data_IF_868098170629
#
_entry.id   IF_868098170629
#
_cell.length_a   1.000
_cell.length_b   1.000
_cell.length_c   1.000
_cell.angle_alpha   90.00
_cell.angle_beta   90.00
_cell.angle_gamma   90.00
#
_symmetry.space_group_name_H-M   'P 1'
#
loop_
_entity.id
_entity.type
_entity.pdbx_description
1 polymer ?
#
# COMPACT_ATOMS: atom_id res chain seq x y z
N UNK A 1 0.92 24.39 28.47
CA UNK A 1 0.54 23.16 27.96
C UNK A 1 -0.60 23.92 26.87
N UNK A 2 -0.65 23.90 25.37
CA UNK A 2 -1.77 24.45 24.56
C UNK A 2 -2.94 22.80 24.15
N UNK A 3 -3.65 23.65 24.07
CA UNK A 3 -5.00 22.57 23.80
C UNK A 3 -4.45 21.98 21.91
N UNK A 4 -5.00 20.78 21.66
CA UNK A 4 -4.44 19.74 20.61
C UNK A 4 -5.38 18.92 20.52
N UNK A 5 -6.13 18.71 19.40
CA UNK A 5 -6.50 17.50 19.01
C UNK A 5 -5.93 16.10 18.59
N UNK A 6 -6.22 15.02 18.64
CA UNK A 6 -5.02 13.98 18.29
C UNK A 6 -6.70 12.78 17.37
N UNK A 7 -6.11 12.74 15.80
CA UNK A 7 -6.90 11.41 15.71
C UNK A 7 -6.07 10.43 14.76
N UNK A 8 -6.33 9.53 15.06
CA UNK A 8 -5.38 8.18 14.10
C UNK A 8 -6.23 7.24 13.63
N UNK A 9 -6.62 6.92 12.60
CA UNK A 9 -7.87 6.50 12.23
C UNK A 9 -7.07 4.67 11.80
N UNK A 10 -5.73 4.79 11.45
CA UNK A 10 -5.17 3.48 11.10
C UNK A 10 -5.43 2.42 12.43
N UNK A 11 -5.59 1.48 12.32
CA UNK A 11 -5.67 0.25 12.59
C UNK A 11 -4.41 -0.60 12.91
N UNK A 12 -3.90 -0.66 13.98
CA UNK A 12 -2.47 -1.51 13.96
C UNK A 12 -2.68 -3.13 14.61
N UNK A 13 -2.18 -3.45 14.16
CA UNK A 13 -1.75 -4.81 14.33
C UNK A 13 -0.31 -4.90 14.68
N UNK A 14 -0.17 -5.30 15.85
CA UNK A 14 1.20 -5.63 16.95
C UNK A 14 1.04 -7.10 17.29
N UNK A 15 2.72 -7.88 17.01
CA UNK A 15 2.60 -8.83 17.70
C UNK A 15 3.22 -9.59 16.51
N UNK A 16 3.90 -11.35 16.81
CA UNK A 16 4.66 -11.93 16.07
C UNK A 16 3.24 -12.44 15.08
N UNK A 17 4.00 -12.87 14.17
CA UNK A 17 2.83 -14.04 13.29
C UNK A 17 1.54 -13.03 12.65
N UNK A 18 1.38 -11.65 12.90
CA UNK A 18 0.11 -10.92 12.96
C UNK A 18 0.23 -10.56 10.91
N UNK A 19 1.42 -11.21 9.92
CA UNK A 19 1.32 -10.71 8.63
C UNK A 19 0.16 -12.11 8.12
N UNK A 20 -0.20 -13.25 8.99
CA UNK A 20 -1.65 -14.01 8.82
C UNK A 20 -2.58 -13.31 8.63
N UNK A 21 -2.71 -12.45 9.16
CA UNK A 21 -4.15 -11.52 9.70
C UNK A 21 -4.60 -10.86 8.83
N UNK A 22 -3.58 -10.50 7.48
CA UNK A 22 -3.99 -9.68 6.36
C UNK A 22 -4.84 -9.97 5.10
N UNK A 23 -5.40 -10.95 4.92
CA UNK A 23 -6.08 -11.58 3.92
C UNK A 23 -7.10 -11.04 4.71
N UNK A 24 -7.60 -11.20 5.85
CA UNK A 24 -8.87 -11.15 6.72
C UNK A 24 -9.20 -9.74 7.02
N UNK A 25 -8.17 -9.16 7.46
CA UNK A 25 -8.42 -7.50 7.54
C UNK A 25 -8.51 -6.56 6.27
N UNK A 26 -8.13 -7.19 5.23
CA UNK A 26 -8.23 -7.05 3.59
C UNK A 26 -9.79 -7.24 3.61
N UNK A 27 -10.51 -8.41 3.35
CA UNK A 27 -11.72 -8.81 3.54
C UNK A 27 -12.36 -8.00 3.79
N UNK A 28 -12.55 -7.82 5.28
CA UNK A 28 -13.24 -6.80 6.16
C UNK A 28 -13.46 -6.01 6.29
N UNK A 29 -12.40 -4.86 4.81
CA UNK A 29 -12.50 -3.51 4.37
C UNK A 29 -13.16 -3.47 2.92
N UNK A 30 -14.03 -4.16 3.04
CA UNK A 30 -14.37 -4.92 1.26
C UNK A 30 -12.98 -4.96 0.12
N UNK A 31 -11.75 -5.25 0.56
CA UNK A 31 -10.87 -5.27 -0.66
C UNK A 31 -11.07 -6.97 -1.66
N UNK A 32 -11.29 -6.69 -2.14
CA UNK A 32 -11.06 -8.43 -3.00
C UNK A 32 -9.98 -8.39 -4.18
N UNK A 33 -9.18 -7.54 -5.08
CA UNK A 33 -8.56 -7.06 -5.93
C UNK A 33 -7.57 -6.13 -5.64
N UNK A 34 -6.00 -6.81 -5.19
CA UNK A 34 -5.00 -6.26 -4.27
C UNK A 34 -3.77 -5.46 -5.33
N UNK A 35 -3.58 -4.22 -5.39
CA UNK A 35 -1.94 -4.29 -5.49
C UNK A 35 -0.78 -4.60 -4.56
N UNK A 36 -0.08 -5.45 -4.96
CA UNK A 36 1.14 -6.12 -3.84
C UNK A 36 2.26 -4.92 -3.86
N UNK A 37 2.39 -4.45 -3.37
CA UNK A 37 3.49 -2.88 -3.56
C UNK A 37 4.88 -3.31 -2.47
N UNK A 38 6.12 -3.65 -3.43
CA UNK A 38 7.53 -4.41 -2.42
C UNK A 38 8.69 -3.72 -3.29
N UNK A 39 9.59 -3.47 -2.14
CA UNK A 39 10.70 -3.59 -2.94
C UNK A 39 11.73 -4.42 -3.86
N UNK A 40 13.24 -4.29 -3.27
CA UNK A 40 13.98 -4.98 -4.41
C UNK A 40 14.13 -6.92 -4.03
N UNK A 41 13.20 -7.64 -3.18
CA UNK A 41 13.23 -8.42 -2.98
C UNK A 41 13.77 -9.56 -1.80
N UNK A 42 14.01 -8.54 -0.48
CA UNK A 42 14.16 -9.05 0.86
C UNK A 42 12.58 -9.24 0.97
N UNK A 43 11.68 -8.59 1.31
CA UNK A 43 10.24 -9.61 1.47
C UNK A 43 9.91 -11.04 1.07
N UNK A 44 10.33 -11.42 -0.56
CA UNK A 44 10.40 -12.39 -0.96
C UNK A 44 11.62 -13.14 -0.65
N UNK A 45 12.79 -13.30 -0.20
CA UNK A 45 13.88 -13.81 0.05
C UNK A 45 13.58 -14.26 1.81
N UNK A 46 12.98 -13.17 2.68
CA UNK A 46 12.27 -13.93 3.99
C UNK A 46 11.02 -15.15 3.88
N UNK A 47 10.52 -14.76 2.63
CA UNK A 47 9.25 -16.16 2.70
C UNK A 47 7.70 -15.13 2.97
N UNK A 48 8.37 -14.06 3.36
CA UNK A 48 7.17 -13.10 4.50
C UNK A 48 6.39 -12.56 2.93
N UNK A 49 6.75 -12.89 1.71
CA UNK A 49 5.98 -11.93 0.47
C UNK A 49 5.26 -13.62 -0.16
N UNK A 50 5.75 -14.61 0.19
CA UNK A 50 4.92 -15.77 0.20
C UNK A 50 3.55 -16.19 1.02
N UNK A 51 3.99 -15.65 2.11
CA UNK A 51 2.74 -15.50 3.36
C UNK A 51 1.75 -15.16 3.19
N UNK A 52 2.10 -13.83 2.58
CA UNK A 52 1.05 -12.48 2.67
C UNK A 52 0.24 -13.46 1.39
N UNK A 53 0.90 -14.12 -0.14
CA UNK A 53 0.16 -14.12 -0.99
C UNK A 53 -0.80 -15.18 -1.03
N UNK A 54 -0.25 -16.14 0.06
CA UNK A 54 -1.11 -17.24 0.47
C UNK A 54 -1.99 -17.01 1.73
N UNK A 55 -1.64 -16.19 2.18
CA UNK A 55 -3.08 -15.52 3.37
C UNK A 55 -4.47 -14.86 2.47
N UNK A 56 -3.98 -13.89 1.08
CA UNK A 56 -4.74 -13.32 0.38
C UNK A 56 -5.36 -14.24 -0.58
N UNK A 57 -5.33 -15.43 -1.30
CA UNK A 57 -5.56 -16.82 -1.31
C UNK A 57 -6.31 -17.54 -0.97
N UNK A 58 -5.81 -17.10 0.16
CA UNK A 58 -7.32 -18.39 1.12
C UNK A 58 -7.97 -17.66 1.81
N UNK A 59 -8.15 -16.16 1.38
CA UNK A 59 -9.80 -15.61 1.65
C UNK A 59 -10.03 -15.38 0.25
N UNK A 60 -9.63 -15.70 -0.83
CA UNK A 60 -10.51 -15.75 -2.15
C UNK A 60 -9.68 -14.57 -3.05
N UNK A 61 -8.96 -13.30 -2.78
CA UNK A 61 -8.90 -12.38 -2.96
C UNK A 61 -7.49 -12.38 -4.06
N UNK A 62 -7.79 -11.83 -5.16
CA UNK A 62 -6.90 -11.52 -6.24
C UNK A 62 -6.00 -10.18 -6.36
N UNK A 63 -4.30 -10.78 -7.00
CA UNK A 63 -3.65 -10.01 -6.59
C UNK A 63 -2.37 -9.88 -7.82
N UNK A 64 -2.22 -8.61 -7.90
CA UNK A 64 -1.17 -7.91 -8.79
C UNK A 64 0.07 -7.30 -8.32
N UNK A 65 1.49 -7.69 -8.36
CA UNK A 65 2.28 -7.52 -8.24
C UNK A 65 3.09 -6.36 -8.68
N UNK A 66 3.50 -5.11 -8.21
CA UNK A 66 4.56 -4.23 -8.25
C UNK A 66 5.43 -4.20 -7.53
N UNK A 67 6.53 -5.11 -8.20
CA UNK A 67 7.87 -5.07 -7.02
C UNK A 67 9.19 -4.09 -7.83
N UNK A 68 10.34 -4.27 -7.13
CA UNK A 68 11.63 -3.37 -7.54
C UNK A 68 11.43 -1.80 -6.84
N UNK A 69 10.34 -1.20 -6.25
CA UNK A 69 10.25 -0.08 -5.63
C UNK A 69 11.48 -0.17 -4.50
N UNK A 70 12.58 1.17 -5.20
CA UNK A 70 14.23 1.62 -4.63
C UNK A 70 13.55 2.51 -3.56
N UNK A 71 14.98 2.57 -2.61
CA UNK A 71 15.17 3.79 -1.76
C UNK A 71 15.18 4.89 -2.25
N UNK A 72 14.29 5.65 -1.83
CA UNK A 72 13.71 7.29 -2.55
C UNK A 72 12.88 6.91 -4.15
N UNK A 73 11.89 6.62 -3.59
CA UNK A 73 10.99 6.17 -4.95
C UNK A 73 10.92 6.99 -6.20
N UNK A 74 10.86 6.67 -6.59
CA UNK A 74 10.80 7.63 -8.31
C UNK A 74 9.77 7.31 -8.48
N UNK A 75 8.77 9.09 -9.46
CA UNK A 75 7.73 8.89 -9.28
C UNK A 75 6.99 7.92 -10.45
N UNK A 76 7.84 7.41 -11.83
CA UNK A 76 8.02 6.39 -12.71
C UNK A 76 6.80 4.77 -12.12
N UNK A 77 7.52 4.72 -10.66
CA UNK A 77 6.95 3.31 -10.52
C UNK A 77 5.97 3.86 -9.67
N UNK A 78 5.57 5.29 -9.44
CA UNK A 78 3.67 5.23 -9.02
C UNK A 78 3.23 5.54 -9.87
N UNK A 79 3.15 6.12 -11.30
CA UNK A 79 2.72 5.80 -12.25
C UNK A 79 2.41 4.63 -13.02
N UNK A 80 2.92 3.58 -13.11
CA UNK A 80 3.10 1.95 -12.83
C UNK A 80 1.97 1.39 -12.21
N UNK A 81 1.83 1.99 -10.83
CA UNK A 81 0.96 1.37 -9.97
C UNK A 81 -0.23 1.75 -10.25
N UNK A 82 -0.59 3.24 -10.50
CA UNK A 82 -1.89 4.11 -10.96
C UNK A 82 -2.41 3.59 -12.00
N UNK A 83 -1.02 2.81 -13.59
CA UNK A 83 -2.30 2.21 -14.51
C UNK A 83 -2.72 0.84 -14.36
N UNK A 84 -1.90 0.31 -13.23
CA UNK A 84 -2.05 -0.99 -13.16
C UNK A 84 -3.49 -1.25 -12.38
N UNK A 85 -3.45 -0.33 -11.31
CA UNK A 85 -4.56 -0.04 -10.70
C UNK A 85 -5.90 -0.06 -11.60
N UNK A 86 -5.79 0.86 -12.26
CA UNK A 86 -7.33 1.34 -13.32
C UNK A 86 -7.17 0.19 -14.36
N UNK A 87 -6.03 -0.48 -14.41
CA UNK A 87 -6.14 -1.31 -15.57
C UNK A 87 -7.28 -2.55 -15.33
N UNK A 88 -6.65 -2.87 -14.01
CA UNK A 88 -6.73 -4.60 -13.07
C UNK A 88 -8.20 -4.11 -12.33
N UNK A 89 -8.57 -2.95 -12.04
CA UNK A 89 -9.61 -2.71 -11.08
C UNK A 89 -9.25 -2.61 -9.90
N UNK A 90 -8.17 -2.16 -9.27
CA UNK A 90 -7.87 -2.82 -7.94
C UNK A 90 -8.82 -1.59 -7.62
N UNK A 91 -9.11 -2.40 -5.67
CA UNK A 91 -9.98 -1.53 -4.69
C UNK A 91 -9.11 -1.93 -3.42
N UNK A 92 -8.09 -2.19 -3.74
CA UNK A 92 -7.25 -1.98 -2.62
C UNK A 92 -5.64 -2.35 -2.13
N UNK A 93 -4.53 -1.22 -2.13
CA UNK A 93 -2.96 -1.11 -2.10
C UNK A 93 -2.93 -2.07 -0.91
N UNK A 94 -2.11 -2.74 -0.77
CA UNK A 94 -1.01 -3.42 0.14
C UNK A 94 0.66 -3.19 -0.14
N UNK A 95 1.08 -2.08 0.65
CA UNK A 95 2.58 -2.45 0.83
C UNK A 95 3.11 -3.24 2.09
N UNK A 96 4.51 -3.76 1.68
CA UNK A 96 5.04 -4.83 1.94
C UNK A 96 6.82 -4.57 2.24
N UNK A 97 7.27 -3.57 3.32
CA UNK A 97 8.10 -3.18 3.14
C UNK A 97 8.54 -2.06 3.97
N UNK A 98 9.79 -1.23 3.74
CA UNK A 98 9.97 -0.24 4.70
C UNK A 98 8.72 1.22 4.06
N UNK A 99 9.73 2.53 4.24
CA UNK A 99 8.68 3.62 3.95
C UNK A 99 8.61 4.22 2.37
N UNK A 100 9.52 3.89 2.09
CA UNK A 100 9.98 3.99 0.24
C UNK A 100 8.49 3.36 -0.21
N UNK A 101 8.54 2.08 0.51
CA UNK A 101 7.06 1.05 -0.70
C UNK A 101 5.93 1.63 -0.31
N UNK A 102 6.05 1.80 0.76
CA UNK A 102 4.52 2.49 1.67
C UNK A 102 4.25 3.82 1.04
N UNK A 103 5.11 4.56 0.67
CA UNK A 103 4.84 6.03 0.33
C UNK A 103 4.30 6.05 -1.34
N UNK A 104 4.95 4.78 -2.11
CA UNK A 104 5.14 4.43 -3.42
C UNK A 104 3.33 3.62 -3.42
N UNK A 105 2.91 2.92 -2.48
CA UNK A 105 1.37 2.70 -2.38
C UNK A 105 0.47 3.85 -2.32
N UNK A 106 1.07 4.91 -1.29
CA UNK A 106 -0.07 5.57 -1.11
C UNK A 106 -0.07 6.59 -2.22
N UNK A 107 1.25 7.30 -2.76
CA UNK A 107 0.76 7.50 -4.28
C UNK A 107 0.60 7.46 -5.30
N UNK A 108 0.29 5.74 -5.44
CA UNK A 108 -0.21 4.88 -6.05
C UNK A 108 -1.55 5.12 -6.24
N UNK A 109 -2.24 4.80 -5.04
CA UNK A 109 -3.45 4.90 -4.72
C UNK A 109 -4.30 6.07 -4.18
N UNK A 110 -3.62 7.28 -4.25
CA UNK A 110 -3.92 9.07 -4.57
C UNK A 110 -4.28 9.12 -6.01
N UNK A 111 -3.46 9.09 -6.72
CA UNK A 111 -3.32 9.12 -8.41
C UNK A 111 -4.36 8.38 -9.27
N UNK A 112 -4.58 7.43 -8.70
CA UNK A 112 -5.62 6.11 -9.55
C UNK A 112 -6.91 7.08 -9.10
N UNK A 113 -7.14 7.40 -8.14
CA UNK A 113 -8.50 8.37 -8.03
C UNK A 113 -8.68 9.76 -8.73
N UNK A 114 -7.43 10.05 -9.22
CA UNK A 114 -7.41 11.53 -9.84
C UNK A 114 -7.22 11.73 -11.20
N UNK A 115 -7.52 12.34 -11.64
CA UNK A 115 -7.48 12.74 -13.19
C UNK A 115 -6.63 13.56 -13.34
N UNK A 116 -6.10 14.07 -12.87
CA UNK A 116 -4.37 15.30 -13.47
C UNK A 116 -3.41 14.26 -12.74
N UNK A 117 -2.38 15.19 -13.07
CA UNK A 117 -1.10 13.84 -12.77
C UNK A 117 -0.86 14.14 -10.94
N UNK A 118 -0.48 12.93 -10.67
CA UNK A 118 -0.54 12.58 -9.07
C UNK A 118 0.64 13.95 -8.34
N UNK A 119 1.79 14.76 -9.42
CA UNK A 119 2.23 15.26 -8.81
C UNK A 119 2.18 16.61 -8.88
N UNK A 120 0.94 16.57 -9.18
CA UNK A 120 0.19 18.47 -8.67
C UNK A 120 -0.10 18.56 -7.22
N UNK A 121 -0.27 17.51 -6.50
CA UNK A 121 -0.69 17.22 -4.92
C UNK A 121 0.78 17.07 -4.26
N UNK A 122 1.62 17.26 -5.26
CA UNK A 122 3.26 17.47 -4.49
C UNK A 122 3.87 19.21 -4.70
N UNK A 123 3.36 19.33 -5.69
CA UNK A 123 3.01 20.90 -5.90
C UNK A 123 2.25 21.96 -5.48
N UNK A 124 1.11 21.46 -4.89
CA UNK A 124 -0.09 22.13 -4.30
C UNK A 124 -0.35 22.47 -5.48
N UNK A 125 -0.64 22.35 -6.65
CA UNK A 125 -1.61 22.41 -7.45
C UNK A 125 -3.18 21.71 -7.33
N UNK A 126 -3.26 20.81 -6.43
CA UNK A 126 -4.35 20.21 -6.42
C UNK A 126 -4.52 19.95 -5.06
N UNK A 127 -6.12 19.02 -4.43
CA UNK A 127 -5.64 19.00 -3.42
C UNK A 127 -6.26 17.32 -3.23
N UNK A 128 -5.97 16.46 -2.78
CA UNK A 128 -6.13 14.63 -2.64
C UNK A 128 -7.69 14.91 -2.25
N UNK A 129 -8.85 14.88 -2.47
CA UNK A 129 -9.95 14.00 -2.00
C UNK A 129 -10.81 12.87 -2.03
N UNK A 130 -10.11 11.63 -2.59
CA UNK A 130 -10.58 10.32 -2.63
C UNK A 130 -9.05 9.18 -2.87
N UNK A 131 -9.26 8.66 -2.56
CA UNK A 131 -7.94 7.78 -2.16
C UNK A 131 -8.39 6.02 -2.33
N UNK A 132 -7.82 4.76 -2.66
CA UNK A 132 -8.38 3.69 -2.79
C UNK A 132 -7.52 3.41 -1.22
N UNK A 133 -8.03 2.14 -0.36
CA UNK A 133 -8.11 1.99 1.25
C UNK A 133 -6.04 1.12 1.00
N UNK A 134 -5.45 1.38 1.75
CA UNK A 134 -4.21 1.39 1.86
C UNK A 134 -3.97 0.81 3.22
N UNK A 135 -3.11 -0.97 3.15
CA UNK A 135 -2.59 -1.35 4.47
C UNK A 135 -1.04 -1.26 4.10
N UNK A 136 -0.33 -1.39 5.20
CA UNK A 136 1.01 -2.19 5.17
C UNK A 136 1.43 -3.05 6.05
N UNK A 137 2.55 -4.04 6.25
CA UNK A 137 3.45 -4.89 6.61
C UNK A 137 4.82 -4.19 6.58
N UNK A 138 4.93 -3.44 7.79
CA UNK A 138 6.22 -2.80 7.97
C UNK A 138 7.10 -4.10 8.14
N UNK A 139 8.47 -3.86 7.28
CA UNK A 139 9.33 -4.77 7.61
C UNK A 139 10.86 -3.84 8.09
N UNK A 140 10.75 -2.88 8.16
CA UNK A 140 11.87 -1.93 8.46
C UNK A 140 11.28 -0.81 9.43
N UNK A 141 11.62 -0.85 10.73
CA UNK A 141 10.76 0.77 11.36
C UNK A 141 11.77 2.26 10.92
N UNK A 142 11.67 2.41 10.43
CA UNK A 142 12.19 3.98 10.37
C UNK A 142 11.52 5.18 10.09
N UNK A 143 10.80 4.84 9.74
CA UNK A 143 9.91 6.44 8.95
C UNK A 143 8.59 6.55 9.75
N UNK A 144 7.95 5.94 10.59
CA UNK A 144 6.81 5.95 11.40
C UNK A 144 6.12 4.82 10.72
#
# INVERSE_FOLDING_TARGET
MNGFVYYSPTKILFGKDMEWEVGREIAAQGGSRVLLVYGGGSARKSGLLDRVESALADEGISFWCLGNVQPNPLLERVYDGIELIREKKIDFVLAVGGGSVIDTAKAAALGAEYKGDVWDFYEHLAEPKKMLPVGCILTLPASG
#
